data_IF_500546298076
#
_entry.id   IF_500546298076
#
_cell.length_a   1.000
_cell.length_b   1.000
_cell.length_c   1.000
_cell.angle_alpha   90.00
_cell.angle_beta   90.00
_cell.angle_gamma   90.00
#
_symmetry.space_group_name_H-M   'P 1'
#
loop_
_entity.id
_entity.type
_entity.pdbx_description
1 polymer ?
#
# COMPACT_ATOMS: atom_id res chain seq x y z
N UNK A 1 -24.98 -61.92 5.84
CA UNK A 1 -24.20 -61.29 4.81
C UNK A 1 -24.69 -59.99 5.67
N UNK A 2 -23.23 -58.95 5.36
CA UNK A 2 -23.44 -57.52 4.99
C UNK A 2 -22.02 -56.83 5.45
N UNK A 3 -21.15 -56.95 4.46
CA UNK A 3 -19.78 -56.35 4.68
C UNK A 3 -19.78 -54.84 4.72
N UNK A 4 -19.13 -54.53 5.85
CA UNK A 4 -18.93 -53.18 5.66
C UNK A 4 -17.27 -52.78 5.57
N UNK A 5 -17.16 -52.90 4.35
CA UNK A 5 -15.28 -52.72 3.63
C UNK A 5 -14.66 -51.68 4.80
N UNK A 6 -13.71 -51.85 5.47
CA UNK A 6 -12.60 -50.85 6.09
C UNK A 6 -12.09 -50.11 4.57
N UNK A 7 -12.98 -48.94 4.58
CA UNK A 7 -11.38 -47.85 3.96
C UNK A 7 -10.58 -48.25 4.35
N UNK A 8 -9.79 -48.27 3.00
CA UNK A 8 -7.63 -48.63 3.52
C UNK A 8 -7.80 -46.72 3.62
N UNK A 9 -6.42 -47.10 4.37
CA UNK A 9 -5.98 -45.53 4.77
C UNK A 9 -5.53 -44.88 3.35
N UNK A 10 -4.80 -45.96 2.84
CA UNK A 10 -4.98 -45.58 1.32
C UNK A 10 -5.46 -44.47 0.47
N UNK A 11 -6.77 -45.58 0.42
CA UNK A 11 -8.13 -45.04 -0.46
C UNK A 11 -8.54 -43.11 0.53
N UNK A 12 -8.24 -42.96 1.41
CA UNK A 12 -8.46 -41.67 2.24
C UNK A 12 -7.62 -40.65 1.34
N UNK A 13 -6.41 -41.25 1.14
CA UNK A 13 -4.89 -40.00 0.68
C UNK A 13 -5.23 -39.93 -0.64
N UNK A 14 -6.10 -40.76 -1.20
CA UNK A 14 -6.13 -40.82 -3.09
C UNK A 14 -7.78 -40.23 -3.12
N UNK A 15 -8.41 -40.12 -2.29
CA UNK A 15 -9.89 -39.79 -2.81
C UNK A 15 -9.61 -37.89 -2.31
N UNK A 16 -8.34 -37.64 -1.55
CA UNK A 16 -8.37 -36.46 -0.44
C UNK A 16 -7.53 -35.62 -2.05
N UNK A 17 -6.54 -36.47 -2.39
CA UNK A 17 -5.98 -36.07 -3.42
C UNK A 17 -6.45 -35.44 -5.16
N UNK A 18 -7.58 -36.06 -5.11
CA UNK A 18 -8.76 -36.11 -6.59
C UNK A 18 -9.48 -34.37 -5.81
N UNK A 19 -9.65 -34.06 -4.68
CA UNK A 19 -10.56 -33.41 -4.23
C UNK A 19 -9.85 -31.96 -4.36
N UNK A 20 -8.34 -31.89 -3.88
CA UNK A 20 -7.55 -30.72 -4.39
C UNK A 20 -7.20 -30.23 -5.56
N UNK A 21 -7.03 -31.57 -6.38
CA UNK A 21 -6.25 -31.56 -7.40
C UNK A 21 -6.72 -32.33 -8.36
N UNK A 22 -7.94 -32.28 -8.67
CA UNK A 22 -9.02 -32.81 -9.46
C UNK A 22 -7.79 -32.76 -10.93
N UNK A 23 -6.98 -32.15 -11.56
CA UNK A 23 -6.13 -32.42 -12.54
C UNK A 23 -5.02 -33.84 -12.71
N UNK A 24 -4.83 -34.21 -11.04
CA UNK A 24 -4.37 -35.61 -11.24
C UNK A 24 -4.50 -36.49 -11.91
N UNK A 25 -6.13 -36.66 -11.71
CA UNK A 25 -6.81 -37.60 -12.57
C UNK A 25 -6.47 -37.69 -14.01
N UNK A 26 -5.55 -38.22 -14.31
CA UNK A 26 -4.60 -38.01 -15.94
C UNK A 26 -5.53 -38.78 -17.21
N UNK A 27 -6.32 -39.94 -16.81
CA UNK A 27 -7.35 -40.71 -17.32
C UNK A 27 -8.67 -40.58 -17.53
N UNK A 28 -8.86 -39.34 -16.38
CA UNK A 28 -10.69 -38.54 -16.50
C UNK A 28 -11.41 -39.77 -15.97
N UNK A 29 -10.75 -41.11 -15.09
CA UNK A 29 -11.70 -42.22 -14.64
C UNK A 29 -12.62 -41.92 -13.42
N UNK A 30 -12.18 -40.58 -12.70
CA UNK A 30 -12.84 -40.45 -11.38
C UNK A 30 -11.97 -41.02 -10.29
N UNK A 31 -11.04 -41.93 -10.07
CA UNK A 31 -10.38 -42.10 -8.97
C UNK A 31 -8.71 -42.29 -9.58
N UNK A 32 -7.89 -41.83 -8.66
CA UNK A 32 -6.45 -41.70 -8.45
C UNK A 32 -5.92 -43.21 -8.44
N UNK A 33 -5.30 -43.80 -9.33
CA UNK A 33 -4.11 -44.38 -9.09
C UNK A 33 -3.23 -44.30 -8.69
N UNK A 34 -2.52 -45.64 -8.27
CA UNK A 34 -1.23 -45.76 -7.76
C UNK A 34 0.05 -45.16 -8.34
N UNK A 35 0.04 -45.23 -10.06
CA UNK A 35 0.77 -44.38 -10.84
C UNK A 35 0.76 -42.73 -10.83
N UNK A 36 -0.75 -42.08 -10.98
CA UNK A 36 -1.11 -41.13 -10.27
C UNK A 36 -0.86 -39.91 -8.98
N UNK A 37 -1.05 -41.05 -8.11
CA UNK A 37 -0.57 -40.43 -6.93
C UNK A 37 1.18 -40.08 -6.62
N UNK A 38 1.86 -41.70 -7.59
CA UNK A 38 3.47 -41.18 -7.31
C UNK A 38 3.76 -40.35 -8.06
N UNK A 39 2.96 -40.00 -9.44
CA UNK A 39 3.53 -38.59 -9.68
C UNK A 39 2.96 -37.51 -8.84
N UNK A 40 2.33 -37.31 -8.11
CA UNK A 40 1.79 -36.14 -7.48
C UNK A 40 2.97 -36.16 -6.17
N UNK A 41 3.21 -37.32 -5.99
CA UNK A 41 3.84 -37.60 -4.75
C UNK A 41 5.36 -37.19 -5.15
N UNK A 42 5.49 -37.20 -6.55
CA UNK A 42 7.03 -36.92 -6.65
C UNK A 42 7.14 -35.38 -7.33
N UNK A 43 6.15 -34.61 -7.50
CA UNK A 43 5.90 -33.34 -8.36
C UNK A 43 5.87 -32.29 -6.60
N UNK A 44 5.36 -32.88 -5.75
CA UNK A 44 5.06 -32.26 -4.55
C UNK A 44 6.31 -32.76 -3.77
N UNK A 45 7.04 -33.60 -3.85
CA UNK A 45 8.50 -33.52 -3.42
C UNK A 45 9.52 -32.79 -3.82
N UNK A 46 9.78 -32.47 -4.99
CA UNK A 46 10.42 -30.99 -6.27
C UNK A 46 9.39 -29.70 -5.26
N UNK A 47 8.73 -29.89 -5.09
CA UNK A 47 8.36 -28.36 -4.89
C UNK A 47 8.53 -27.98 -3.16
N UNK A 48 8.30 -28.97 -2.26
CA UNK A 48 8.38 -28.91 -0.78
C UNK A 48 9.66 -29.63 -0.73
N UNK A 49 10.70 -30.19 -0.87
CA UNK A 49 11.80 -30.82 -0.60
C UNK A 49 11.97 -31.20 1.04
N UNK A 50 11.26 -30.43 1.99
CA UNK A 50 11.34 -30.34 3.09
C UNK A 50 10.35 -31.23 3.74
N UNK A 51 9.11 -32.00 2.49
CA UNK A 51 7.96 -32.71 3.44
C UNK A 51 8.55 -34.03 3.18
N UNK A 52 9.63 -34.28 3.21
CA UNK A 52 10.64 -36.03 3.17
C UNK A 52 10.94 -35.58 4.35
N UNK A 53 10.73 -35.99 5.71
CA UNK A 53 10.89 -35.83 7.00
C UNK A 53 12.23 -36.76 7.37
N UNK A 54 12.40 -37.91 6.74
CA UNK A 54 12.94 -38.92 7.15
C UNK A 54 14.10 -39.20 6.51
N UNK A 55 13.83 -38.32 5.01
CA UNK A 55 14.87 -38.03 4.14
C UNK A 55 14.62 -38.98 3.32
N UNK A 56 14.21 -40.14 3.29
CA UNK A 56 14.33 -41.13 2.03
C UNK A 56 14.32 -41.58 1.16
N UNK A 57 13.92 -39.94 0.29
CA UNK A 57 13.10 -39.64 -0.87
C UNK A 57 11.91 -40.18 -1.62
N UNK A 58 10.81 -40.52 -0.31
CA UNK A 58 9.93 -41.03 -0.66
C UNK A 58 8.82 -40.29 -0.16
N UNK A 59 7.81 -39.71 -0.73
CA UNK A 59 6.59 -39.35 0.81
C UNK A 59 5.54 -40.60 1.45
N UNK A 60 6.22 -40.95 2.53
CA UNK A 60 5.52 -41.69 3.66
C UNK A 60 3.64 -41.29 3.36
N UNK A 61 3.19 -42.39 3.51
CA UNK A 61 1.54 -41.70 3.98
C UNK A 61 1.45 -40.70 5.46
N UNK A 62 2.04 -40.61 6.34
CA UNK A 62 1.94 -39.91 7.14
C UNK A 62 2.44 -38.16 6.78
N UNK A 63 3.72 -38.39 5.69
CA UNK A 63 4.04 -37.15 5.20
C UNK A 63 2.94 -36.65 3.99
N UNK A 64 2.69 -37.57 3.12
CA UNK A 64 1.49 -37.14 2.38
C UNK A 64 0.00 -36.47 2.77
N UNK A 65 -0.12 -37.19 4.28
CA UNK A 65 -1.39 -36.79 4.87
C UNK A 65 -0.95 -35.12 5.51
N UNK A 66 -0.08 -35.26 6.00
CA UNK A 66 0.31 -33.81 6.66
C UNK A 66 0.48 -32.69 5.28
N UNK A 67 0.74 -32.80 4.00
CA UNK A 67 0.91 -32.20 2.90
C UNK A 67 -0.58 -32.20 2.45
N UNK A 68 -1.59 -33.05 2.25
CA UNK A 68 -2.96 -32.45 2.35
C UNK A 68 -3.54 -31.87 2.92
N UNK A 69 -3.18 -32.32 4.17
CA UNK A 69 -3.58 -31.13 5.48
C UNK A 69 -3.20 -29.62 5.33
N UNK A 70 -2.21 -29.58 5.04
CA UNK A 70 -1.37 -28.01 4.76
C UNK A 70 -2.23 -27.51 3.47
N UNK A 71 -2.32 -28.53 2.53
CA UNK A 71 -3.00 -28.20 1.24
C UNK A 71 -4.50 -27.69 1.29
N UNK A 72 -5.14 -28.50 1.86
CA UNK A 72 -6.55 -28.08 2.47
C UNK A 72 -6.57 -27.11 3.43
N UNK A 73 -5.56 -26.77 4.18
CA UNK A 73 -6.02 -25.35 5.53
C UNK A 73 -5.37 -24.24 4.18
N UNK A 74 -4.92 -24.45 3.18
CA UNK A 74 -4.55 -23.46 2.16
C UNK A 74 -6.19 -23.05 1.22
N UNK A 75 -6.98 -24.15 0.92
CA UNK A 75 -8.06 -24.04 0.06
C UNK A 75 -9.11 -23.75 0.60
N UNK A 76 -9.19 -23.97 1.70
CA UNK A 76 -10.21 -23.27 2.98
C UNK A 76 -10.53 -22.00 3.04
N UNK A 77 -11.26 -21.01 2.78
CA UNK A 77 -11.68 -19.93 2.88
C UNK A 77 -11.45 -19.98 4.60
N UNK A 78 -10.65 -18.81 5.18
CA UNK A 78 -10.17 -18.34 6.93
C UNK A 78 -11.34 -18.16 7.00
N UNK A 79 -12.10 -18.72 8.25
CA UNK A 79 -12.96 -18.67 8.66
C UNK A 79 -12.95 -16.63 9.71
N UNK A 80 -13.97 -15.83 8.91
CA UNK A 80 -14.63 -14.41 9.20
C UNK A 80 -14.65 -14.67 10.84
N UNK A 81 -14.36 -14.16 10.94
CA UNK A 81 -14.03 -13.32 12.53
C UNK A 81 -14.65 -12.41 12.33
N UNK A 82 -16.21 -12.37 12.30
CA UNK A 82 -17.49 -11.03 12.73
C UNK A 82 -16.49 -9.82 11.99
N UNK A 83 -16.28 -9.53 10.66
CA UNK A 83 -16.33 -8.27 9.94
C UNK A 83 -17.82 -8.93 9.11
N UNK A 84 -18.36 -8.00 8.81
CA UNK A 84 -19.54 -7.67 8.60
C UNK A 84 -18.77 -7.34 6.81
N UNK A 85 -19.20 -8.50 5.77
CA UNK A 85 -18.35 -7.97 5.30
C UNK A 85 -19.22 -6.87 4.53
N UNK A 86 -19.08 -5.46 4.20
CA UNK A 86 -20.02 -4.82 3.32
C UNK A 86 -19.27 -4.49 1.99
N UNK A 87 -20.11 -5.23 1.10
CA UNK A 87 -19.93 -5.57 -0.37
C UNK A 87 -19.54 -4.15 -0.75
N UNK A 88 -17.93 -4.40 -1.20
CA UNK A 88 -17.02 -3.07 -1.97
C UNK A 88 -18.34 -2.48 -2.59
N UNK A 89 -18.25 -1.25 -2.40
CA UNK A 89 -19.41 -0.27 -3.00
C UNK A 89 -19.13 0.05 -4.24
N UNK A 90 -19.59 0.37 -5.04
CA UNK A 90 -19.45 0.39 -6.57
C UNK A 90 -19.39 1.71 -6.85
N UNK A 91 -18.34 1.87 -7.61
CA UNK A 91 -17.48 3.82 -8.18
C UNK A 91 -19.09 4.21 -8.84
N UNK A 92 -19.17 5.82 -8.39
CA UNK A 92 -20.23 6.18 -9.37
C UNK A 92 -19.44 6.08 -10.99
N UNK A 93 -18.16 6.52 -11.07
CA UNK A 93 -17.12 6.17 -12.31
C UNK A 93 -16.02 5.43 -11.85
N UNK A 94 -16.33 4.39 -12.98
CA UNK A 94 -14.74 3.47 -12.46
C UNK A 94 -13.93 3.82 -14.08
N UNK A 95 -12.57 3.45 -13.52
CA UNK A 95 -11.88 3.47 -14.52
C UNK A 95 -11.69 4.74 -15.32
N UNK A 96 -11.75 5.87 -14.59
CA UNK A 96 -11.98 7.27 -15.22
C UNK A 96 -10.10 7.53 -15.88
N UNK A 97 -9.71 7.72 -16.97
CA UNK A 97 -8.39 8.02 -16.98
C UNK A 97 -8.24 9.33 -17.37
N UNK A 98 -7.04 10.00 -16.52
CA UNK A 98 -6.41 11.20 -16.70
C UNK A 98 -4.93 11.75 -17.45
N UNK A 99 -4.53 10.35 -17.93
CA UNK A 99 -3.60 10.54 -18.52
C UNK A 99 -3.32 9.11 -19.79
N UNK A 100 -2.63 9.15 -20.88
CA UNK A 100 -2.52 8.37 -21.96
C UNK A 100 -1.93 6.67 -21.76
N UNK A 101 -1.04 6.65 -20.18
CA UNK A 101 -0.68 5.71 -19.66
C UNK A 101 -2.30 4.44 -18.93
N UNK A 102 -1.98 3.19 -19.18
CA UNK A 102 -3.30 2.34 -19.23
C UNK A 102 -3.45 2.53 -17.04
N UNK A 103 -2.44 2.87 -16.49
CA UNK A 103 -2.62 2.88 -15.33
C UNK A 103 -3.08 4.41 -14.70
N UNK A 104 -3.02 5.36 -15.47
CA UNK A 104 -3.67 7.00 -15.44
C UNK A 104 -4.88 6.53 -15.12
N UNK A 105 -5.75 5.64 -14.43
CA UNK A 105 -6.85 5.90 -14.04
C UNK A 105 -7.43 5.70 -12.41
N UNK A 106 -8.57 6.38 -12.19
CA UNK A 106 -9.09 5.98 -10.86
C UNK A 106 -10.48 5.97 -11.08
N UNK A 107 -10.10 5.47 -9.68
CA UNK A 107 -12.57 4.89 -9.38
C UNK A 107 -12.98 6.09 -8.31
N UNK A 108 -14.14 6.89 -8.21
CA UNK A 108 -14.32 7.69 -7.56
C UNK A 108 -16.26 7.33 -7.14
N UNK A 109 -16.07 7.48 -5.90
CA UNK A 109 -17.22 7.39 -5.33
C UNK A 109 -18.31 8.50 -4.71
N UNK A 110 -19.09 9.02 -5.35
CA UNK A 110 -19.38 10.12 -5.02
C UNK A 110 -20.51 10.09 -3.75
N UNK A 111 -20.37 10.96 -2.43
CA UNK A 111 -21.43 10.85 -1.66
C UNK A 111 -22.63 11.87 -1.90
N UNK A 112 -24.07 11.55 -1.21
CA UNK A 112 -25.04 11.90 -1.38
C UNK A 112 -25.36 12.92 -1.02
N UNK A 113 -25.19 14.61 -1.91
CA UNK A 113 -25.60 15.47 -1.21
C UNK A 113 -26.15 16.45 -2.25
N UNK A 114 -27.06 17.44 -2.08
CA UNK A 114 -27.40 18.31 -2.43
C UNK A 114 -26.41 19.53 -2.96
N UNK A 115 -25.61 19.96 -1.46
CA UNK A 115 -24.54 20.91 -2.04
C UNK A 115 -22.65 20.05 -2.34
N UNK A 116 -21.93 20.73 -3.06
CA UNK A 116 -20.86 20.47 -3.04
C UNK A 116 -20.07 20.17 -2.01
N UNK A 117 -19.48 18.59 -2.36
CA UNK A 117 -18.87 17.80 -1.47
C UNK A 117 -17.27 18.05 -1.03
N UNK A 118 -16.20 17.69 0.06
CA UNK A 118 -15.10 17.43 -0.30
C UNK A 118 -14.89 16.10 -1.06
N UNK A 119 -13.66 16.30 -1.20
CA UNK A 119 -12.86 14.84 -1.73
C UNK A 119 -11.98 14.33 -1.15
N UNK A 120 -11.84 13.46 -0.51
CA UNK A 120 -10.75 12.68 -0.42
C UNK A 120 -10.24 11.67 -1.31
N UNK A 121 -8.71 11.91 -1.42
CA UNK A 121 -7.91 11.27 -2.71
C UNK A 121 -7.26 10.11 -1.88
N UNK A 122 -7.61 8.56 -2.54
CA UNK A 122 -6.43 7.70 -1.68
C UNK A 122 -5.59 7.30 -2.95
N UNK A 123 -4.61 7.33 -2.13
CA UNK A 123 -3.16 7.43 -3.14
C UNK A 123 -2.54 5.96 -2.39
N UNK A 124 -2.47 4.57 -3.22
CA UNK A 124 -2.12 3.29 -2.56
C UNK A 124 -0.45 3.38 -2.65
N UNK A 125 -0.23 2.03 -1.98
CA UNK A 125 1.34 2.27 -1.35
C UNK A 125 1.65 0.68 -2.08
N UNK A 126 3.29 0.80 -1.77
CA UNK A 126 3.63 -0.58 -3.10
C UNK A 126 4.89 -0.33 -3.36
N UNK A 127 5.34 0.15 -2.46
CA UNK A 127 6.67 0.61 -3.03
C UNK A 127 7.36 1.04 -4.29
N UNK A 128 6.47 1.84 -4.56
CA UNK A 128 6.02 2.28 -6.39
C UNK A 128 6.82 1.21 -7.29
N UNK A 129 6.24 0.00 -6.99
CA UNK A 129 6.46 -1.75 -7.91
C UNK A 129 5.14 -2.28 -7.83
N UNK A 130 4.38 -1.72 -7.12
CA UNK A 130 3.22 -2.79 -7.10
C UNK A 130 2.15 -1.55 -6.61
N UNK A 131 0.85 -2.97 -6.14
CA UNK A 131 -0.63 -1.76 -5.76
C UNK A 131 -1.44 -1.33 -6.40
N UNK A 132 -2.67 -1.04 -6.05
CA UNK A 132 -3.41 -0.66 -7.05
C UNK A 132 -4.73 0.50 -6.51
N UNK A 133 -5.59 1.15 -6.77
CA UNK A 133 -6.49 1.86 -6.48
C UNK A 133 -7.49 0.81 -5.67
N UNK A 134 -7.25 -0.91 -5.78
CA UNK A 134 -8.64 -1.85 -4.98
C UNK A 134 -8.06 -2.00 -3.64
N UNK A 135 -6.83 -1.06 -3.01
CA UNK A 135 -6.42 -1.15 -1.90
C UNK A 135 -7.20 -0.58 -0.69
N UNK A 136 -7.84 0.66 -1.45
CA UNK A 136 -8.82 1.37 -0.66
C UNK A 136 -9.63 0.21 0.52
N UNK A 137 -9.60 0.46 1.77
CA UNK A 137 -10.40 -0.42 2.20
C UNK A 137 -11.90 -0.24 2.47
N UNK A 138 -13.01 -0.87 2.10
CA UNK A 138 -13.91 -0.91 2.28
C UNK A 138 -14.33 -0.35 3.00
N UNK A 139 -13.77 -0.19 4.61
CA UNK A 139 -14.60 0.34 5.38
C UNK A 139 -14.24 1.72 5.37
N UNK A 140 -12.60 2.32 5.49
CA UNK A 140 -12.44 3.77 5.48
C UNK A 140 -13.49 4.22 4.05
N UNK A 141 -13.80 3.53 2.93
CA UNK A 141 -14.35 4.22 1.90
C UNK A 141 -15.54 4.29 2.33
N UNK A 142 -16.58 3.82 3.24
CA UNK A 142 -17.64 3.58 3.86
C UNK A 142 -17.73 5.23 5.02
N UNK A 143 -16.89 5.02 5.70
CA UNK A 143 -16.75 5.79 6.57
C UNK A 143 -16.88 7.49 6.38
N UNK A 144 -15.80 7.51 5.27
CA UNK A 144 -15.62 8.74 4.16
C UNK A 144 -17.28 9.38 3.60
N UNK A 145 -17.37 8.28 2.93
CA UNK A 145 -18.97 8.53 2.18
C UNK A 145 -19.94 8.96 3.30
N UNK A 146 -19.89 8.20 4.08
CA UNK A 146 -21.07 8.52 5.53
C UNK A 146 -21.09 9.44 5.89
N UNK A 147 -19.86 10.57 6.03
CA UNK A 147 -19.74 11.38 6.38
C UNK A 147 -19.70 12.64 5.64
N UNK A 148 -20.36 12.62 4.22
CA UNK A 148 -20.83 13.14 3.36
C UNK A 148 -19.50 13.78 2.26
N UNK A 149 -18.29 13.53 2.52
CA UNK A 149 -16.98 13.54 1.76
C UNK A 149 -16.70 12.23 0.53
N UNK A 150 -16.53 12.85 -0.98
CA UNK A 150 -16.33 11.81 -1.81
C UNK A 150 -14.85 11.10 -2.12
N UNK A 151 -15.09 10.28 -2.40
CA UNK A 151 -13.22 9.46 -2.57
C UNK A 151 -13.35 9.38 -3.67
N UNK A 152 -11.74 9.74 -3.91
CA UNK A 152 -11.18 8.41 -5.29
C UNK A 152 -10.29 8.03 -5.07
N UNK A 153 -10.21 7.17 -6.10
CA UNK A 153 -8.30 5.89 -5.73
C UNK A 153 -7.96 5.89 -6.48
N UNK A 154 -6.74 6.65 -6.77
CA UNK A 154 -5.90 6.50 -7.85
C UNK A 154 -5.34 5.51 -8.25
N UNK A 155 -4.34 5.09 -9.19
CA UNK A 155 -3.70 4.30 -10.13
C UNK A 155 -2.39 5.15 -10.57
N UNK A 156 -1.07 5.03 -10.26
CA UNK A 156 -0.02 5.72 -10.71
C UNK A 156 1.16 4.71 -11.78
N UNK A 157 1.90 5.34 -12.47
CA UNK A 157 2.87 4.65 -13.11
C UNK A 157 3.69 3.76 -12.05
N UNK A 158 4.41 2.76 -12.01
CA UNK A 158 5.39 1.89 -10.91
C UNK A 158 6.72 2.61 -11.59
N UNK A 159 7.66 2.42 -11.12
CA UNK A 159 8.88 2.54 -11.16
C UNK A 159 9.59 1.57 -12.12
N UNK A 160 9.08 0.29 -12.74
CA UNK A 160 9.07 -0.31 -13.21
C UNK A 160 8.99 -0.19 -15.05
N UNK A 161 7.78 1.20 -15.29
CA UNK A 161 7.66 1.64 -16.52
C UNK A 161 8.21 3.27 -16.59
N UNK A 162 8.25 4.00 -15.61
CA UNK A 162 9.14 4.96 -15.53
C UNK A 162 9.40 5.56 -14.28
N UNK A 163 10.89 6.00 -14.20
CA UNK A 163 11.89 6.42 -13.12
C UNK A 163 10.32 7.23 -12.09
N UNK A 164 10.79 7.53 -10.86
CA UNK A 164 10.36 8.94 -9.99
C UNK A 164 11.00 10.13 -10.28
N UNK A 165 10.09 11.42 -10.30
CA UNK A 165 8.97 11.18 -9.56
C UNK A 165 7.80 11.06 -10.46
N UNK A 166 7.95 9.88 -11.66
CA UNK A 166 6.35 10.28 -12.28
C UNK A 166 5.66 9.26 -11.55
N UNK A 167 5.50 8.87 -10.64
CA UNK A 167 4.16 8.93 -10.24
C UNK A 167 3.62 9.87 -8.72
N UNK A 168 4.69 11.06 -8.39
CA UNK A 168 4.27 12.25 -8.25
C UNK A 168 3.14 12.67 -8.98
N UNK A 169 3.67 12.85 -10.42
CA UNK A 169 3.61 13.40 -10.84
C UNK A 169 1.84 13.19 -12.08
N UNK A 170 1.96 11.66 -11.78
CA UNK A 170 0.80 11.26 -11.80
C UNK A 170 -0.32 11.42 -11.55
N UNK A 171 -0.10 11.62 -9.29
CA UNK A 171 -1.25 12.09 -8.66
C UNK A 171 -1.49 13.47 -8.68
N UNK A 172 -0.69 14.10 -8.89
CA UNK A 172 -0.47 15.86 -9.10
C UNK A 172 -1.31 15.96 -10.70
N UNK A 173 -1.72 15.23 -11.27
CA UNK A 173 -2.08 15.17 -13.02
C UNK A 173 -3.55 14.72 -12.50
N UNK A 174 -3.94 13.41 -11.50
CA UNK A 174 -5.09 12.68 -11.49
C UNK A 174 -5.96 14.15 -10.23
N UNK A 175 -5.25 14.57 -9.54
CA UNK A 175 -5.93 15.94 -8.33
C UNK A 175 -6.23 16.74 -9.62
N UNK A 176 -5.63 17.52 -10.22
CA UNK A 176 -6.38 18.80 -10.68
C UNK A 176 -7.15 18.22 -12.27
N UNK A 177 -6.93 16.88 -12.08
CA UNK A 177 -8.37 16.02 -13.42
C UNK A 177 -9.40 16.50 -12.17
N UNK A 178 -9.72 15.70 -11.16
CA UNK A 178 -11.05 15.89 -10.35
C UNK A 178 -11.26 17.20 -10.06
N UNK A 179 -10.18 18.33 -9.90
CA UNK A 179 -10.87 19.26 -9.69
C UNK A 179 -11.47 19.63 -10.96
N UNK A 180 -10.90 19.81 -12.52
CA UNK A 180 -11.72 20.03 -13.42
C UNK A 180 -12.88 19.95 -13.59
N UNK A 181 -13.32 18.63 -13.03
CA UNK A 181 -14.22 18.08 -12.87
C UNK A 181 -15.21 18.66 -12.27
N UNK A 182 -15.03 19.23 -10.92
CA UNK A 182 -15.57 19.37 -9.68
C UNK A 182 -17.03 20.05 -9.94
N UNK A 183 -17.58 20.55 -11.00
CA UNK A 183 -18.96 21.15 -11.48
C UNK A 183 -19.49 20.09 -11.69
N UNK A 184 -19.26 19.36 -12.66
CA UNK A 184 -19.97 17.88 -13.43
C UNK A 184 -20.48 16.64 -11.54
N UNK A 185 -18.91 16.82 -10.70
CA UNK A 185 -19.32 15.69 -9.88
C UNK A 185 -19.93 16.38 -8.55
N UNK A 186 -20.53 17.25 -8.07
CA UNK A 186 -20.67 17.89 -7.38
C UNK A 186 -19.11 18.01 -6.16
N UNK A 187 -18.33 18.72 -6.53
CA UNK A 187 -17.21 18.17 -5.79
C UNK A 187 -16.90 19.76 -5.21
N UNK A 188 -16.74 20.19 -4.17
CA UNK A 188 -16.25 21.04 -3.55
C UNK A 188 -14.41 21.18 -4.12
N UNK A 189 -14.21 21.92 -4.95
CA UNK A 189 -12.62 22.02 -5.61
C UNK A 189 -11.87 22.70 -3.98
N UNK A 190 -12.02 23.42 -3.50
CA UNK A 190 -11.49 23.71 -2.37
C UNK A 190 -11.15 23.45 -0.97
N UNK A 191 -12.06 22.01 -1.19
CA UNK A 191 -11.84 21.19 -0.13
C UNK A 191 -11.63 19.53 -0.06
N UNK A 192 -10.31 19.49 -0.62
CA UNK A 192 -9.58 18.63 -0.92
C UNK A 192 -8.69 17.74 -0.15
N UNK A 193 -8.86 16.59 0.24
CA UNK A 193 -7.39 15.96 1.24
C UNK A 193 -6.94 14.73 0.24
N UNK A 194 -5.98 14.13 0.67
CA UNK A 194 -5.25 13.08 0.52
C UNK A 194 -4.69 12.25 0.79
N UNK A 195 -4.83 10.92 0.98
CA UNK A 195 -4.34 9.63 2.07
C UNK A 195 -3.89 8.65 1.37
N UNK A 196 -2.92 8.31 2.27
CA UNK A 196 -2.41 6.90 1.50
C UNK A 196 -1.11 6.30 2.45
N UNK A 197 -0.73 5.14 2.61
CA UNK A 197 0.33 4.39 3.12
C UNK A 197 1.76 4.03 2.55
N UNK A 198 2.37 4.08 3.12
CA UNK A 198 3.69 3.27 2.30
C UNK A 198 4.32 4.63 1.23
N UNK A 199 5.07 4.25 0.23
CA UNK A 199 4.80 5.16 -0.81
C UNK A 199 3.64 6.08 -1.31
N UNK A 200 2.16 5.82 -1.13
CA UNK A 200 1.33 6.28 -1.02
C UNK A 200 1.64 7.53 -0.42
N UNK A 201 1.49 7.34 1.12
CA UNK A 201 2.15 8.33 1.99
C UNK A 201 2.71 9.76 1.26
N UNK A 202 4.03 8.83 0.94
CA UNK A 202 5.31 9.77 0.23
C UNK A 202 4.29 10.32 -0.77
N UNK A 203 3.95 10.31 -1.60
CA UNK A 203 3.49 11.47 -2.60
C UNK A 203 2.00 12.22 -2.06
N UNK A 204 1.43 11.54 -1.29
CA UNK A 204 0.82 12.28 -0.13
C UNK A 204 1.04 13.85 0.24
N UNK A 205 2.31 13.24 1.06
CA UNK A 205 3.12 14.29 1.94
C UNK A 205 3.67 15.50 0.55
N UNK A 206 4.15 14.74 -0.39
CA UNK A 206 4.81 15.69 -1.50
C UNK A 206 3.45 16.47 -2.30
N UNK A 207 2.37 16.32 -2.16
CA UNK A 207 1.32 16.87 -3.02
C UNK A 207 0.66 18.28 -1.59
N UNK A 208 0.99 17.60 -0.42
CA UNK A 208 0.79 18.49 0.47
C UNK A 208 1.31 19.67 0.97
N UNK A 209 3.02 19.51 0.71
CA UNK A 209 3.96 20.47 1.18
C UNK A 209 4.67 20.93 -0.05
N UNK A 210 4.29 20.58 -1.29
CA UNK A 210 4.72 21.45 -2.47
C UNK A 210 4.20 22.75 -2.59
N UNK A 211 4.99 23.54 -2.88
CA UNK A 211 4.28 24.72 -3.48
C UNK A 211 3.42 24.77 -4.68
N UNK A 212 2.33 25.31 -4.78
CA UNK A 212 1.63 25.52 -6.28
C UNK A 212 1.98 25.01 -7.33
N UNK A 213 1.40 24.15 -8.03
CA UNK A 213 2.03 23.75 -8.65
C UNK A 213 1.14 23.92 -10.08
N UNK A 214 -0.13 24.73 -9.74
CA UNK A 214 -0.73 25.40 -11.37
C UNK A 214 0.13 25.79 -12.05
N UNK A 215 -0.49 26.13 -13.37
CA UNK A 215 0.20 26.51 -14.40
C UNK A 215 -1.11 27.31 -15.19
N UNK A 216 -1.59 28.82 -14.89
CA UNK A 216 -2.39 29.22 -15.42
C UNK A 216 -2.55 29.93 -16.88
N UNK A 217 -1.49 29.57 -17.45
CA UNK A 217 -1.31 30.08 -18.71
C UNK A 217 -0.95 28.89 -19.86
N UNK A 218 -1.39 27.54 -19.23
CA UNK A 218 -1.36 26.10 -19.63
C UNK A 218 -2.08 25.83 -20.87
N UNK A 219 -1.70 25.55 -21.98
CA UNK A 219 -2.87 25.23 -23.26
C UNK A 219 -3.82 24.04 -22.36
N UNK A 220 -3.33 23.23 -21.63
CA UNK A 220 -4.16 22.15 -21.05
C UNK A 220 -4.95 23.00 -19.85
N UNK A 221 -6.18 22.60 -19.84
CA UNK A 221 -7.08 23.30 -18.75
C UNK A 221 -6.98 22.72 -17.23
N UNK A 222 -6.48 21.60 -17.34
CA UNK A 222 -6.58 20.67 -16.59
C UNK A 222 -4.80 20.90 -15.31
N UNK A 223 -3.73 21.35 -16.18
CA UNK A 223 -2.77 22.27 -15.57
C UNK A 223 -3.00 23.57 -14.91
N UNK A 224 -3.92 24.12 -15.44
CA UNK A 224 -4.46 25.03 -14.63
C UNK A 224 -5.08 25.57 -12.78
N UNK A 225 -5.11 23.63 -12.75
CA UNK A 225 -6.20 23.64 -11.38
C UNK A 225 -5.11 23.78 -10.14
N UNK A 226 -5.44 24.58 -9.16
CA UNK A 226 -4.99 24.21 -8.27
C UNK A 226 -4.10 22.57 -7.67
N UNK A 227 -2.76 22.90 -6.74
CA UNK A 227 -2.32 21.36 -6.09
C UNK A 227 -2.57 21.45 -4.97
N UNK A 228 -2.79 22.78 -4.32
CA UNK A 228 -2.72 22.46 -2.90
C UNK A 228 -3.70 21.76 -2.53
N UNK A 229 -3.72 21.32 -0.83
CA UNK A 229 -4.68 20.40 -0.32
C UNK A 229 -5.16 21.07 1.05
N UNK A 230 -6.35 20.52 1.10
CA UNK A 230 -6.86 21.15 2.58
C UNK A 230 -6.36 20.55 3.97
N UNK A 231 -6.08 19.38 3.72
CA UNK A 231 -5.27 18.53 4.76
C UNK A 231 -5.23 17.19 4.15
N UNK A 232 -3.88 16.40 5.03
CA UNK A 232 -3.26 15.38 4.36
C UNK A 232 -3.65 13.87 5.32
N UNK A 233 -3.43 13.14 5.05
CA UNK A 233 -3.51 12.04 6.19
C UNK A 233 -2.78 10.82 5.62
N UNK A 234 -2.27 9.95 6.88
CA UNK A 234 -0.57 8.63 6.10
C UNK A 234 -0.58 7.79 7.06
N UNK A 235 -0.19 6.93 6.77
CA UNK A 235 0.50 5.60 7.11
C UNK A 235 1.27 5.18 7.09
N UNK A 236 2.29 4.64 7.91
CA UNK A 236 3.66 4.58 7.70
C UNK A 236 4.51 5.16 6.75
N UNK A 237 4.58 6.30 6.44
CA UNK A 237 4.77 7.02 5.31
C UNK A 237 6.65 7.02 5.48
N UNK A 238 7.42 7.40 4.42
CA UNK A 238 8.49 7.84 4.68
C UNK A 238 8.30 9.23 4.63
N UNK A 239 9.27 10.19 5.60
CA UNK A 239 8.80 11.67 5.74
C UNK A 239 10.11 12.17 4.62
N UNK A 240 11.26 11.32 4.99
CA UNK A 240 12.59 11.63 3.78
C UNK A 240 13.04 10.93 3.22
N UNK A 241 14.01 11.29 1.77
CA UNK A 241 14.54 10.34 1.12
C UNK A 241 15.84 10.58 0.83
N UNK A 242 16.06 11.55 2.04
CA UNK A 242 18.00 11.89 2.52
C UNK A 242 18.29 11.07 3.01
N UNK A 243 19.88 10.60 2.48
CA UNK A 243 20.54 9.17 2.81
C UNK A 243 21.54 9.53 4.12
N UNK A 244 21.53 10.94 4.26
CA UNK A 244 22.08 11.67 6.03
C UNK A 244 20.90 11.51 6.96
N UNK A 245 19.89 11.51 6.57
CA UNK A 245 18.46 11.91 7.54
C UNK A 245 18.62 10.05 7.88
N UNK A 246 17.76 9.17 6.88
CA UNK A 246 17.85 7.54 6.88
C UNK A 246 19.12 7.66 7.70
N UNK A 247 20.32 8.09 7.83
CA UNK A 247 21.65 7.31 8.45
C UNK A 247 21.43 7.75 9.61
N UNK A 248 21.00 8.76 10.22
CA UNK A 248 21.21 9.30 11.53
C UNK A 248 19.85 8.72 12.23
N UNK A 249 18.56 8.51 11.07
CA UNK A 249 17.76 8.79 12.05
C UNK A 249 16.96 7.07 12.01
N UNK A 250 17.27 5.90 11.29
CA UNK A 250 17.63 4.61 11.25
C UNK A 250 18.31 3.60 10.99
N UNK A 251 19.61 4.44 11.01
CA UNK A 251 20.98 3.84 11.41
C UNK A 251 21.19 2.97 12.52
N UNK A 252 20.74 3.84 13.38
CA UNK A 252 21.04 3.20 14.77
C UNK A 252 19.74 2.31 15.14
N UNK A 253 18.92 2.18 13.98
CA UNK A 253 18.10 0.60 14.69
C UNK A 253 18.52 -0.27 13.67
N UNK A 254 19.66 -0.03 12.83
CA UNK A 254 20.13 -1.08 12.24
C UNK A 254 20.92 -2.03 13.19
N UNK A 255 20.83 -3.36 13.17
CA UNK A 255 21.95 -4.05 14.09
C UNK A 255 23.29 -4.32 13.32
N UNK A 256 24.15 -4.53 14.53
CA UNK A 256 25.60 -4.20 14.45
C UNK A 256 26.36 -4.75 12.91
N UNK A 257 26.88 -3.76 12.29
CA UNK A 257 27.82 -4.04 10.89
C UNK A 257 26.79 -3.98 9.77
N UNK A 258 25.31 -3.67 9.97
CA UNK A 258 24.25 -3.44 8.66
C UNK A 258 24.47 -1.54 8.65
N UNK A 259 24.42 -1.43 6.82
CA UNK A 259 24.48 -0.12 6.44
C UNK A 259 23.11 0.45 6.18
N UNK A 260 22.61 1.52 5.79
CA UNK A 260 21.39 1.67 5.04
C UNK A 260 21.09 1.29 3.74
N UNK A 261 22.42 1.07 2.99
CA UNK A 261 22.19 0.73 1.66
C UNK A 261 21.83 -0.69 1.66
N UNK A 262 22.14 -1.48 2.36
CA UNK A 262 21.27 -2.64 2.63
C UNK A 262 19.88 -2.72 2.60
N UNK A 263 19.12 -1.67 2.67
CA UNK A 263 17.70 -1.13 2.67
C UNK A 263 17.40 -1.16 1.07
N UNK A 264 17.97 -0.74 -0.26
CA UNK A 264 18.08 -1.21 -1.10
C UNK A 264 18.05 -2.49 -1.72
N UNK A 265 16.17 -2.14 -2.63
CA UNK A 265 16.28 -3.48 -3.86
C UNK A 265 16.37 -2.98 -4.91
N UNK A 266 16.84 -4.26 -5.06
CA UNK A 266 16.66 -4.38 -6.66
C UNK A 266 16.24 -3.69 -7.70
N UNK A 267 16.58 -3.28 -8.72
CA UNK A 267 15.73 -2.65 -9.78
C UNK A 267 15.98 -2.46 -11.29
N UNK A 268 15.39 -3.64 -11.82
CA UNK A 268 15.15 -3.88 -13.34
C UNK A 268 16.95 -4.56 -13.45
N UNK A 269 16.97 -4.84 -12.65
CA UNK A 269 18.37 -5.88 -12.76
C UNK A 269 19.52 -5.67 -12.14
N UNK A 270 19.64 -4.33 -11.95
CA UNK A 270 20.56 -3.51 -11.06
C UNK A 270 20.32 -3.84 -9.59
N UNK A 271 21.96 -3.78 -8.84
CA UNK A 271 21.59 -4.03 -7.36
C UNK A 271 22.77 -3.33 -6.76
N UNK A 272 23.39 -2.42 -7.11
CA UNK A 272 24.42 -1.59 -6.75
C UNK A 272 23.72 -0.63 -5.60
N UNK A 273 23.58 0.08 -4.74
CA UNK A 273 23.04 0.63 -4.42
C UNK A 273 22.94 2.11 -4.92
N UNK A 274 24.15 2.50 -5.29
CA UNK A 274 24.57 3.86 -6.09
C UNK A 274 23.35 3.92 -7.34
N UNK A 275 23.60 2.49 -8.06
CA UNK A 275 22.71 2.79 -9.58
C UNK A 275 21.69 2.61 -9.47
N UNK A 276 21.26 1.53 -8.50
CA UNK A 276 19.38 1.73 -7.95
C UNK A 276 18.58 3.00 -7.48
N UNK A 277 19.53 4.02 -6.96
CA UNK A 277 19.66 5.22 -6.08
C UNK A 277 19.24 6.22 -7.50
N UNK A 278 20.44 5.88 -8.45
CA UNK A 278 20.23 6.83 -9.91
C UNK A 278 19.05 6.38 -10.74
N UNK A 279 18.90 5.35 -10.81
CA UNK A 279 17.51 4.58 -11.85
C UNK A 279 16.83 4.95 -11.16
N UNK A 280 16.46 5.03 -9.81
CA UNK A 280 15.24 5.16 -9.26
C UNK A 280 14.57 6.24 -9.21
N UNK A 281 15.50 7.57 -9.25
CA UNK A 281 15.04 8.81 -9.80
C UNK A 281 14.92 9.15 -11.15
N UNK A 282 15.75 8.27 -11.98
CA UNK A 282 15.65 8.75 -13.35
C UNK A 282 17.10 9.78 -13.54
N UNK A 283 18.38 9.62 -12.55
CA UNK A 283 19.55 10.56 -12.69
C UNK A 283 20.54 10.35 -13.39
N UNK A 284 21.21 10.74 -13.92
CA UNK A 284 22.50 10.79 -14.79
C UNK A 284 23.47 10.56 -13.75
N UNK A 285 23.03 11.10 -12.20
CA UNK A 285 24.66 11.13 -11.47
C UNK A 285 23.89 11.12 -10.25
N UNK A 286 24.60 10.63 -8.84
CA UNK A 286 24.03 10.41 -7.70
C UNK A 286 23.83 11.47 -6.85
N UNK A 287 24.19 12.61 -7.14
CA UNK A 287 24.46 14.05 -6.89
C UNK A 287 22.78 14.51 -7.34
N UNK A 288 22.58 13.76 -8.51
CA UNK A 288 20.75 14.93 -9.31
C UNK A 288 19.76 13.69 -8.57
N UNK A 289 20.43 12.62 -8.31
CA UNK A 289 19.49 11.61 -7.49
C UNK A 289 19.05 11.93 -6.19
N UNK A 290 19.93 12.42 -5.70
CA UNK A 290 20.14 13.05 -3.94
C UNK A 290 18.97 14.47 -4.44
N UNK A 291 19.40 15.25 -5.02
CA UNK A 291 18.48 16.72 -5.12
C UNK A 291 17.10 16.08 -5.66
N UNK A 292 16.69 15.18 -6.63
CA UNK A 292 15.33 15.40 -7.29
C UNK A 292 14.71 14.17 -5.64
N UNK A 293 15.58 13.72 -4.85
CA UNK A 293 15.01 12.60 -3.84
C UNK A 293 14.51 14.09 -2.43
N UNK A 294 15.49 15.01 -2.15
CA UNK A 294 15.44 15.88 -1.52
C UNK A 294 13.80 16.66 -1.71
N UNK A 295 13.80 17.48 -3.31
CA UNK A 295 12.93 18.04 -3.32
C UNK A 295 11.30 16.98 -3.23
N UNK A 296 11.79 15.67 -3.14
CA UNK A 296 10.19 14.86 -2.99
C UNK A 296 10.44 14.57 -1.53
N UNK A 297 10.83 14.98 -0.29
CA UNK A 297 10.56 14.37 0.83
C UNK A 297 9.92 15.73 1.77
N UNK A 298 8.95 14.95 2.16
CA UNK A 298 7.87 15.67 3.08
C UNK A 298 8.82 16.88 4.44
N UNK A 299 9.77 16.37 4.55
CA UNK A 299 10.40 16.81 5.97
C UNK A 299 11.90 17.87 5.60
N UNK A 300 11.69 17.83 4.01
CA UNK A 300 12.42 18.84 3.64
C UNK A 300 12.06 20.04 2.67
N UNK A 301 10.64 20.24 2.01
CA UNK A 301 9.82 20.71 1.51
C UNK A 301 8.81 21.23 2.78
N UNK A 302 8.56 21.09 3.75
CA UNK A 302 7.22 21.37 4.47
C UNK A 302 7.74 22.95 4.68
N UNK A 303 6.94 23.87 4.73
CA UNK A 303 6.41 25.57 5.06
C UNK A 303 5.71 25.72 6.13
N UNK A 304 5.28 26.99 6.50
CA UNK A 304 4.43 27.85 7.65
C UNK A 304 2.91 27.31 7.28
N UNK A 305 3.06 27.49 5.79
CA UNK A 305 1.46 27.67 5.16
C UNK A 305 1.20 26.22 5.04
N UNK A 306 1.81 25.13 5.05
CA UNK A 306 1.21 23.70 4.25
C UNK A 306 0.38 23.19 4.99
N UNK A 307 -0.46 22.82 4.87
CA UNK A 307 -2.19 22.38 5.23
C UNK A 307 -1.82 21.34 6.15
N UNK A 308 -2.93 20.99 7.24
CA UNK A 308 -2.35 20.45 8.61
C UNK A 308 -2.43 18.96 8.20
N UNK A 309 -1.49 17.87 8.74
CA UNK A 309 -1.27 16.38 8.21
C UNK A 309 -1.84 15.45 9.81
N UNK A 310 -2.29 14.43 9.25
CA UNK A 310 -2.45 13.68 10.19
C UNK A 310 -1.63 12.08 9.96
N UNK A 311 -0.46 11.63 10.54
CA UNK A 311 0.21 10.41 10.20
C UNK A 311 -0.03 9.31 11.34
N UNK A 312 -0.32 8.22 10.97
CA UNK A 312 -0.40 6.91 11.74
C UNK A 312 0.75 6.05 11.57
N UNK A 313 1.31 5.40 12.77
CA UNK A 313 2.51 4.25 12.81
C UNK A 313 1.67 3.45 13.66
N UNK A 314 2.31 1.85 12.97
CA UNK A 314 1.65 1.14 13.78
C UNK A 314 2.55 0.50 14.75
N UNK A 315 3.75 1.11 15.39
CA UNK A 315 4.55 0.56 16.31
C UNK A 315 5.13 1.71 16.85
N UNK A 316 5.53 1.57 18.28
CA UNK A 316 5.84 2.62 19.37
C UNK A 316 7.65 2.88 18.76
N UNK A 317 8.10 4.09 19.45
CA UNK A 317 9.32 4.21 19.45
C UNK A 317 10.35 3.41 20.27
N UNK A 318 10.32 2.74 21.18
CA UNK A 318 11.07 1.50 22.06
C UNK A 318 10.37 0.58 21.51
N UNK A 319 9.71 -0.01 20.24
CA UNK A 319 8.91 -1.41 19.64
C UNK A 319 10.78 -1.86 19.06
N UNK A 320 11.20 -2.80 19.99
CA UNK A 320 12.14 -4.01 19.69
C UNK A 320 11.96 -4.14 18.17
N UNK A 321 13.63 -4.15 17.15
CA UNK A 321 13.52 -5.25 16.10
C UNK A 321 12.74 -5.85 16.16
N UNK A 322 11.89 -7.04 15.13
CA UNK A 322 11.41 -8.40 15.03
C UNK A 322 12.60 -9.06 14.78
N UNK A 323 12.37 -10.24 15.48
CA UNK A 323 13.66 -11.35 15.28
C UNK A 323 13.28 -12.15 14.00
N UNK A 324 11.82 -11.84 13.01
CA UNK A 324 11.72 -12.76 11.71
C UNK A 324 12.91 -11.47 11.06
N UNK A 325 13.54 -11.91 10.01
CA UNK A 325 14.21 -11.77 9.28
C UNK A 325 13.85 -11.08 7.98
N UNK A 326 12.53 -11.37 7.96
CA UNK A 326 11.33 -10.92 6.39
C UNK A 326 10.76 -9.75 6.96
N UNK A 327 10.49 -9.78 8.51
CA UNK A 327 9.88 -8.35 8.86
C UNK A 327 10.46 -7.23 9.09
N UNK A 328 11.89 -7.72 9.46
CA UNK A 328 13.22 -6.57 10.24
C UNK A 328 12.88 -5.52 8.63
N UNK A 329 12.93 -5.42 7.24
CA UNK A 329 13.09 -4.53 6.42
C UNK A 329 11.54 -3.78 6.26
N UNK A 330 10.47 -4.22 6.65
CA UNK A 330 9.25 -3.75 6.70
C UNK A 330 9.04 -3.08 8.32
N UNK A 331 9.38 -3.35 9.25
CA UNK A 331 9.98 -2.43 10.39
C UNK A 331 10.53 -1.29 10.23
N UNK A 332 11.54 -1.33 9.59
CA UNK A 332 12.98 -0.06 9.46
C UNK A 332 12.10 1.16 8.28
N UNK A 333 11.65 0.48 7.33
CA UNK A 333 11.05 1.27 6.49
C UNK A 333 9.60 1.99 6.93
N UNK A 334 9.17 1.87 7.87
CA UNK A 334 8.25 2.10 8.34
C UNK A 334 8.04 2.65 9.81
N UNK A 335 9.55 2.85 10.41
CA UNK A 335 9.40 2.98 11.96
C UNK A 335 9.06 4.61 11.93
N UNK A 336 8.78 4.76 13.51
CA UNK A 336 7.51 5.37 13.81
C UNK A 336 8.52 6.71 14.04
N UNK A 337 9.93 6.76 13.98
CA UNK A 337 11.13 7.48 14.20
C UNK A 337 10.83 8.65 12.89
N UNK A 338 10.29 8.27 11.63
CA UNK A 338 10.16 8.99 11.00
C UNK A 338 9.18 9.82 10.91
N UNK A 339 7.89 9.73 10.99
CA UNK A 339 6.68 10.22 11.67
C UNK A 339 7.13 11.66 12.67
N UNK A 340 8.47 11.12 13.87
CA UNK A 340 8.42 11.82 15.02
C UNK A 340 9.05 12.78 14.41
N UNK A 341 9.81 12.95 13.52
CA UNK A 341 10.68 13.96 12.96
C UNK A 341 10.30 14.64 12.14
N UNK A 342 9.03 14.32 11.49
CA UNK A 342 8.00 15.54 10.62
C UNK A 342 7.71 15.97 11.37
N UNK A 343 7.13 15.42 12.72
CA UNK A 343 5.91 16.37 13.68
C UNK A 343 7.00 17.28 14.23
N UNK A 344 8.09 17.08 14.45
CA UNK A 344 9.38 17.96 15.32
C UNK A 344 9.42 19.45 14.83
N UNK A 345 9.43 19.14 13.34
CA UNK A 345 9.51 19.92 12.37
C UNK A 345 8.66 21.00 12.10
N UNK A 346 7.46 19.89 12.00
CA UNK A 346 6.17 21.06 11.43
C UNK A 346 5.87 21.93 13.09
N UNK A 347 5.90 21.35 14.60
CA UNK A 347 5.71 22.03 15.61
C UNK A 347 6.66 23.02 15.46
N UNK A 348 7.93 23.18 14.86
CA UNK A 348 9.12 24.28 15.01
C UNK A 348 8.53 25.14 14.23
N UNK A 349 7.86 24.95 13.08
CA UNK A 349 6.98 25.90 12.08
C UNK A 349 5.84 26.20 11.94
N UNK A 350 4.81 25.27 13.30
CA UNK A 350 3.74 26.09 13.24
C UNK A 350 2.55 25.05 12.79
N UNK A 351 2.68 24.22 11.57
CA UNK A 351 1.96 23.63 10.82
C UNK A 351 1.56 22.13 11.95
N UNK A 352 0.02 22.39 11.51
CA UNK A 352 -0.71 21.72 12.65
C UNK A 352 -0.55 19.92 11.98
N UNK A 353 0.27 19.07 12.82
CA UNK A 353 0.45 17.94 12.48
C UNK A 353 0.40 17.07 13.76
N UNK A 354 -0.53 15.52 13.68
CA UNK A 354 -1.09 15.17 14.58
C UNK A 354 -0.37 13.65 14.39
N UNK A 355 0.18 12.57 15.14
CA UNK A 355 0.93 11.73 15.31
C UNK A 355 0.08 10.44 15.94
N UNK A 356 -0.06 9.60 15.13
CA UNK A 356 -1.10 8.90 16.08
C UNK A 356 -0.01 7.71 16.30
N UNK A 357 0.34 6.54 16.80
CA UNK A 357 1.26 5.70 17.53
C UNK A 357 1.15 4.75 18.64
N UNK A 358 0.98 3.80 18.67
CA UNK A 358 0.76 2.78 20.10
C UNK A 358 1.39 3.93 21.08
N UNK A 359 0.50 4.20 22.18
CA UNK A 359 1.34 5.08 23.44
C UNK A 359 1.09 6.94 23.40
N UNK A 360 0.91 7.15 21.70
CA UNK A 360 0.66 8.57 21.92
C UNK A 360 -0.75 9.38 22.21
N UNK A 361 -0.52 10.47 22.78
CA UNK A 361 -1.92 11.30 22.64
C UNK A 361 -1.87 11.88 21.84
N UNK A 362 -2.94 11.92 21.10
CA UNK A 362 -3.33 12.58 19.76
C UNK A 362 -4.79 13.22 19.69
N UNK A 363 -5.48 13.95 19.59
CA UNK A 363 -6.65 14.57 19.44
C UNK A 363 -7.04 13.60 18.33
N UNK A 364 -6.81 13.44 17.39
CA UNK A 364 -8.12 12.33 16.07
C UNK A 364 -7.02 10.69 16.43
N UNK A 365 -8.41 10.06 16.53
CA UNK A 365 -8.58 8.82 16.85
C UNK A 365 -8.40 8.35 15.24
N UNK A 366 -8.88 8.60 14.28
CA UNK A 366 -9.03 7.88 13.05
C UNK A 366 -8.49 9.03 12.09
N UNK A 367 -8.25 8.98 10.55
CA UNK A 367 -8.29 9.49 9.27
C UNK A 367 -9.58 10.19 9.31
N UNK A 368 -10.94 9.27 9.61
CA UNK A 368 -12.00 9.87 9.10
C UNK A 368 -12.39 11.07 9.70
N UNK A 369 -11.97 10.94 11.56
CA UNK A 369 -12.29 12.22 12.37
C UNK A 369 -11.39 13.38 12.06
N UNK A 370 -10.33 13.22 11.24
CA UNK A 370 -9.48 14.26 11.03
C UNK A 370 -10.35 14.65 10.22
N UNK A 371 -10.09 14.10 9.23
CA UNK A 371 -11.15 14.80 7.46
C UNK A 371 -12.24 15.08 8.13
N UNK A 372 -13.45 14.39 8.75
CA UNK A 372 -14.44 15.51 9.27
C UNK A 372 -13.91 16.60 9.85
N UNK A 373 -13.02 17.18 10.47
CA UNK A 373 -12.92 17.98 11.61
C UNK A 373 -12.22 19.18 10.71
N UNK A 374 -11.25 18.70 9.37
CA UNK A 374 -10.66 19.73 8.35
C UNK A 374 -11.50 20.33 7.42
N UNK A 375 -12.11 19.04 6.56
CA UNK A 375 -12.92 19.47 5.90
C UNK A 375 -14.52 19.80 6.05
N UNK A 376 -15.22 19.38 6.97
CA UNK A 376 -16.57 19.51 7.19
C UNK A 376 -17.35 20.66 8.68
N UNK A 377 -16.20 21.19 9.14
CA UNK A 377 -16.75 22.17 9.84
C UNK A 377 -16.56 23.00 9.31
N UNK A 378 -16.72 24.22 8.77
CA UNK A 378 -17.13 25.70 8.80
C UNK A 378 -15.91 26.34 9.92
N UNK A 379 -14.71 26.47 8.74
CA UNK A 379 -13.57 27.65 9.39
C UNK A 379 -14.24 28.79 9.84
N UNK A 380 -14.30 28.65 11.43
CA UNK A 380 -15.01 30.02 11.77
C UNK A 380 -13.95 31.05 11.26
N UNK A 381 -14.26 32.24 10.23
CA UNK A 381 -13.56 32.99 9.87
C UNK A 381 -13.41 33.99 10.96
N UNK A 382 -11.87 34.18 11.16
CA UNK A 382 -11.70 34.97 12.14
C UNK A 382 -12.16 36.59 12.37
#
# INVERSE_FOLDING_TARGET
>A
MSAFSSVNANDAIKTKILELYPQADTNGDGVISDAEEAMVSRQALKRHPKADKDGDGVLSDAEKQSLLRMAANRAKPKPSTTSTDKAKKTPSFANVKYGEHERQVFDIWLADADEPTPLAIYIHGGGFKNGSKDKLKPNELSELLDAGISVAAINYRYLTIAPLPAAHHDARRALQFMRSKAVQWNINKNKVAAFGGSAGAQICMWLAFSDEMAKPDSLDPIERESTRLTCVATAGGQTSNGVEFWSKTIGPLLGENKKIESLSLPLNGESDPKKVRMAMWGAKTLGEANEIAFRHSALDIVSADDPPIFMSYGMSPTDKMPTDPKRVRGWLIHHVNLGIALKEKADAIKVEAHLKHPGAKTKYQSLVDFFAAKLLEEQSTP
#
